data_IF_395822675923
#
_entry.id   IF_395822675923
#
_cell.length_a   1.000
_cell.length_b   1.000
_cell.length_c   1.000
_cell.angle_alpha   90.00
_cell.angle_beta   90.00
_cell.angle_gamma   90.00
#
_symmetry.space_group_name_H-M   'P 1'
#
loop_
_entity.id
_entity.type
_entity.pdbx_description
1 polymer ?
#
# COMPACT_ATOMS: atom_id res chain seq x y z
N UNK A 1 -7.68 -0.46 11.63
CA UNK A 1 -6.81 0.35 11.32
C UNK A 1 -7.39 0.06 9.43
N UNK A 2 -7.09 1.18 8.74
CA UNK A 2 -7.86 1.32 7.74
C UNK A 2 -6.00 1.66 6.58
N UNK A 3 -5.86 0.62 6.20
CA UNK A 3 -4.46 0.72 5.29
C UNK A 3 -5.02 1.14 4.21
N UNK A 4 -3.81 1.82 2.85
CA UNK A 4 -3.81 1.85 1.62
C UNK A 4 -2.35 1.06 1.25
N UNK A 5 -2.10 0.24 -0.06
CA UNK A 5 -1.24 -0.12 -0.37
C UNK A 5 -0.90 0.12 -1.80
N UNK A 6 0.36 0.50 -2.40
CA UNK A 6 0.57 1.40 -3.63
C UNK A 6 1.59 0.07 -4.15
N UNK A 7 1.39 -0.74 -3.53
CA UNK A 7 2.84 -1.66 -3.91
C UNK A 7 2.00 -3.27 -4.31
N UNK A 8 2.38 -4.37 -5.16
CA UNK A 8 1.26 -5.35 -5.07
C UNK A 8 2.14 -6.12 -3.79
N UNK A 9 3.45 -6.51 -3.79
CA UNK A 9 4.12 -7.51 -3.33
C UNK A 9 3.89 -7.04 -2.01
N UNK A 10 3.59 -5.32 -1.42
CA UNK A 10 3.16 -5.34 -0.11
C UNK A 10 1.42 -5.88 0.21
N UNK A 11 1.05 -5.22 -0.89
CA UNK A 11 -0.48 -5.88 -1.04
C UNK A 11 -0.43 -7.42 -0.26
N UNK A 12 -0.02 -8.43 -1.34
CA UNK A 12 0.22 -9.67 -1.52
C UNK A 12 0.45 -9.92 0.27
N UNK A 13 1.48 -9.58 1.09
CA UNK A 13 2.10 -9.91 2.41
C UNK A 13 0.71 -9.29 3.08
N UNK A 14 0.30 -8.32 3.28
CA UNK A 14 -0.38 -8.02 3.71
C UNK A 14 -1.67 -9.05 4.17
N UNK A 15 -2.31 -9.56 2.96
CA UNK A 15 -3.30 -10.43 3.17
C UNK A 15 -2.38 -11.93 4.11
N UNK A 16 -1.23 -12.27 3.51
CA UNK A 16 -0.70 -13.49 3.52
C UNK A 16 -0.56 -13.13 5.45
N UNK A 17 -0.40 -12.08 5.80
CA UNK A 17 -0.66 -11.56 7.61
C UNK A 17 -1.40 -11.69 8.04
N UNK A 18 -2.85 -11.75 7.59
CA UNK A 18 -3.96 -12.68 8.03
C UNK A 18 -5.25 -10.84 7.74
N UNK A 19 -4.58 -9.88 7.33
CA UNK A 19 -5.24 -8.28 6.78
C UNK A 19 -6.53 -8.58 6.33
N UNK A 20 -7.78 -8.21 6.09
CA UNK A 20 -8.82 -8.40 6.07
C UNK A 20 -9.23 -7.22 4.82
N UNK A 21 -10.36 -7.25 4.48
CA UNK A 21 -10.86 -6.23 3.30
C UNK A 21 -11.49 -5.05 3.87
N UNK A 22 -11.47 -5.43 5.15
CA UNK A 22 -11.87 -4.13 6.15
C UNK A 22 -11.02 -3.39 6.47
N UNK A 23 -9.48 -3.77 6.74
CA UNK A 23 -8.26 -3.01 6.82
C UNK A 23 -7.56 -2.87 5.88
N UNK A 24 -7.49 -3.53 4.45
CA UNK A 24 -6.69 -3.09 3.48
C UNK A 24 -8.09 -2.52 2.65
N UNK A 25 -7.91 -1.52 2.11
CA UNK A 25 -9.20 -0.54 1.91
C UNK A 25 -8.90 -0.10 0.36
N UNK A 26 -7.63 0.15 0.38
CA UNK A 26 -7.07 0.60 -1.08
C UNK A 26 -5.61 -0.16 -1.91
N UNK A 27 -5.93 -0.29 -3.26
CA UNK A 27 -5.29 -0.71 -4.16
C UNK A 27 -4.36 -0.24 -5.32
N UNK A 28 -3.07 -0.63 -5.66
CA UNK A 28 -3.47 -0.58 -7.02
C UNK A 28 -3.82 -1.17 -7.94
N UNK A 29 -4.02 -0.90 -9.29
CA UNK A 29 -4.70 -1.64 -10.49
C UNK A 29 -3.91 -3.13 -10.58
N UNK A 30 -2.76 -2.99 -10.44
CA UNK A 30 -1.61 -3.85 -10.39
C UNK A 30 -1.40 -4.64 -9.50
N UNK A 31 -2.37 -5.14 -7.91
CA UNK A 31 -2.41 -5.43 -6.44
C UNK A 31 -3.38 -6.84 -7.03
N UNK A 32 -2.99 -7.29 -8.03
CA UNK A 32 -4.04 -8.47 -8.14
C UNK A 32 -4.15 -10.16 -7.66
N UNK A 33 -3.15 -9.72 -6.81
CA UNK A 33 -3.05 -11.44 -5.54
C UNK A 33 -3.29 -10.96 -4.18
N UNK A 34 -3.56 -11.54 -3.25
CA UNK A 34 -4.45 -12.92 -3.82
C UNK A 34 -6.07 -12.39 -4.26
N UNK A 35 -6.11 -13.09 -5.44
CA UNK A 35 -7.33 -12.79 -6.46
C UNK A 35 -8.77 -12.77 -5.80
N UNK A 36 -8.96 -13.35 -4.48
CA UNK A 36 -10.33 -13.66 -4.03
C UNK A 36 -10.48 -12.23 -2.76
N UNK A 37 -9.35 -12.45 -2.45
CA UNK A 37 -9.57 -11.36 -1.24
C UNK A 37 -9.57 -9.87 -1.54
N UNK A 38 -8.78 -9.48 -2.99
CA UNK A 38 -8.56 -7.92 -2.93
C UNK A 38 -9.54 -7.71 -4.28
N UNK A 39 -11.33 -8.52 -4.48
CA UNK A 39 -12.28 -8.41 -5.11
C UNK A 39 -12.61 -7.00 -4.59
N UNK A 40 -13.17 -6.76 -3.28
CA UNK A 40 -13.61 -5.94 -2.61
C UNK A 40 -12.94 -4.10 -2.34
N UNK A 41 -11.35 -4.67 -2.10
CA UNK A 41 -10.31 -3.82 -2.39
C UNK A 41 -10.49 -2.79 -3.82
N UNK A 42 -10.97 -1.00 -3.14
CA UNK A 42 -10.61 -0.23 -4.00
C UNK A 42 -9.34 0.15 -5.12
N UNK A 43 -9.76 0.12 -6.02
CA UNK A 43 -8.41 0.54 -6.87
C UNK A 43 -8.38 2.12 -6.88
N UNK A 44 -6.86 2.76 -6.48
CA UNK A 44 -6.66 4.20 -6.14
C UNK A 44 -5.65 4.30 -7.40
N UNK A 45 -5.79 3.74 -8.29
CA UNK A 45 -4.83 4.33 -9.70
C UNK A 45 -3.72 2.99 -10.22
N UNK A 46 -2.66 3.50 -10.95
CA UNK A 46 -1.77 2.65 -10.31
C UNK A 46 -0.54 3.33 -10.11
N UNK A 47 0.82 2.50 -10.20
CA UNK A 47 2.18 3.09 -9.09
C UNK A 47 2.60 4.27 -9.53
N UNK A 48 2.13 4.65 -10.84
CA UNK A 48 2.58 6.17 -11.16
C UNK A 48 1.72 7.00 -12.24
N UNK A 49 0.65 6.99 -11.29
CA UNK A 49 -1.14 7.66 -11.51
C UNK A 49 -1.37 7.40 -10.93
N UNK A 50 -1.32 7.90 -9.43
CA UNK A 50 -2.18 7.54 -8.04
C UNK A 50 -3.34 8.77 -8.66
N UNK A 51 -4.94 8.12 -8.06
CA UNK A 51 -5.75 8.99 -7.68
C UNK A 51 -5.88 9.77 -6.42
N UNK A 52 -5.28 10.91 -6.49
CA UNK A 52 -5.03 11.44 -5.02
C UNK A 52 -6.55 11.85 -4.26
N UNK A 53 -7.37 12.22 -5.02
CA UNK A 53 -8.26 12.60 -4.49
C UNK A 53 -9.38 11.25 -4.21
N UNK A 54 -8.93 10.30 -5.06
CA UNK A 54 -9.77 9.08 -4.59
C UNK A 54 -8.95 8.34 -2.72
N UNK A 55 -7.87 8.07 -2.95
CA UNK A 55 -7.06 8.38 -1.79
C UNK A 55 -7.73 9.09 -0.46
N UNK A 56 -7.94 10.67 -0.58
CA UNK A 56 -8.22 11.61 0.25
C UNK A 56 -9.89 10.98 0.35
N UNK A 57 -10.23 10.60 -0.09
CA UNK A 57 -11.98 10.13 0.20
C UNK A 57 -12.15 9.02 0.82
N UNK A 58 -10.86 8.28 0.52
CA UNK A 58 -11.17 6.45 2.04
C UNK A 58 -10.91 6.93 3.26
N UNK A 59 -9.80 8.18 3.32
CA UNK A 59 -9.72 8.22 4.58
C UNK A 59 -8.89 7.40 5.46
N UNK A 60 -7.78 6.98 5.00
CA UNK A 60 -6.41 5.88 5.53
C UNK A 60 -5.98 6.73 6.62
N UNK A 61 -5.74 5.12 7.57
CA UNK A 61 -5.12 5.50 8.89
C UNK A 61 -3.72 4.98 8.52
N UNK A 62 -3.01 4.70 7.20
CA UNK A 62 -1.49 4.55 6.86
C UNK A 62 -1.74 3.94 4.91
N UNK A 63 -0.42 4.68 4.35
CA UNK A 63 -0.64 4.34 3.47
C UNK A 63 1.23 3.53 3.51
N UNK A 64 0.76 2.74 2.05
CA UNK A 64 2.21 2.16 2.02
C UNK A 64 2.87 1.93 0.94
N UNK A 65 3.73 2.77 1.02
CA UNK A 65 4.91 2.83 -0.80
C UNK A 65 6.05 2.30 -0.64
N UNK A 66 6.55 2.27 -2.24
CA UNK A 66 7.99 2.43 -2.01
C UNK A 66 8.97 2.53 -2.96
N UNK A 67 10.20 2.90 -2.93
CA UNK A 67 10.43 3.90 -3.37
C UNK A 67 10.80 3.92 -4.80
N UNK A 68 11.40 2.59 -5.25
CA UNK A 68 11.22 1.94 -6.88
C UNK A 68 10.11 2.17 -7.82
N UNK A 69 9.05 2.25 -7.00
CA UNK A 69 7.54 1.70 -7.41
C UNK A 69 7.13 2.96 -7.33
N UNK A 70 6.79 4.11 -6.79
CA UNK A 70 6.11 5.12 -6.57
C UNK A 70 6.28 6.68 -6.70
N UNK A 71 5.86 7.05 -7.44
CA UNK A 71 6.15 8.80 -7.94
C UNK A 71 6.71 9.58 -7.01
N UNK A 72 7.33 10.45 -6.54
CA UNK A 72 7.98 10.76 -5.24
C UNK A 72 6.69 11.95 -5.03
N UNK A 73 6.69 12.52 -5.78
CA UNK A 73 5.93 13.57 -5.68
C UNK A 73 4.29 13.47 -5.32
N UNK A 74 3.74 11.95 -5.95
CA UNK A 74 2.54 11.88 -5.56
C UNK A 74 2.71 11.41 -4.13
N UNK A 75 3.34 10.53 -3.72
CA UNK A 75 3.77 10.60 -2.47
C UNK A 75 3.85 11.39 -2.02
N UNK A 76 4.62 12.25 -1.65
CA UNK A 76 4.82 13.35 -1.24
C UNK A 76 3.63 14.76 -0.84
N UNK A 77 2.55 14.59 -1.98
CA UNK A 77 1.50 14.93 -2.12
C UNK A 77 0.56 14.68 -0.64
N UNK A 78 0.40 12.92 -0.68
CA UNK A 78 -0.27 11.69 0.42
C UNK A 78 -0.03 11.78 1.73
N UNK A 79 1.83 12.13 1.85
CA UNK A 79 2.26 12.76 3.16
C UNK A 79 1.76 13.88 3.93
N UNK A 80 0.75 14.89 3.32
CA UNK A 80 0.46 16.19 3.66
C UNK A 80 -0.37 15.91 4.59
N UNK A 81 -1.48 14.56 4.27
CA UNK A 81 -2.59 14.42 4.59
C UNK A 81 -2.78 13.11 5.50
N UNK A 82 -1.81 12.61 5.15
CA UNK A 82 -1.76 11.26 5.92
C UNK A 82 -0.49 10.39 6.18
N UNK A 83 0.02 9.31 7.35
CA UNK A 83 0.96 8.67 7.49
C UNK A 83 1.09 7.72 6.54
N UNK A 84 2.39 7.87 5.92
CA UNK A 84 2.71 7.12 4.48
C UNK A 84 4.39 6.42 5.38
N UNK A 85 4.24 5.21 5.11
CA UNK A 85 5.26 4.54 5.21
C UNK A 85 6.09 4.07 3.88
N UNK A 86 7.46 4.85 3.28
CA UNK A 86 8.32 4.34 2.22
C UNK A 86 8.97 3.80 2.68
N UNK A 87 8.99 2.55 2.13
CA UNK A 87 9.89 1.74 1.68
C UNK A 87 11.40 1.63 1.00
N UNK A 88 11.84 1.36 0.89
CA UNK A 88 13.14 1.00 0.37
C UNK A 88 13.85 -0.32 0.51
N UNK A 89 13.45 -1.00 -1.08
CA UNK A 89 13.86 -2.91 -0.45
C UNK A 89 15.08 -2.90 -1.77
N UNK A 90 16.35 -2.76 -1.85
CA UNK A 90 17.42 -3.11 -2.37
C UNK A 90 18.31 -4.76 -2.26
N UNK A 91 17.81 -4.41 -1.14
CA UNK A 91 19.13 -6.75 -0.49
C UNK A 91 17.83 -7.25 -0.05
N UNK A 92 18.51 -8.25 0.34
CA UNK A 92 17.03 -9.39 0.83
C UNK A 92 16.53 -8.70 2.70
N UNK A 93 18.30 -8.26 3.45
CA UNK A 93 17.91 -7.93 4.67
C UNK A 93 16.69 -6.52 4.43
N UNK A 94 16.70 -6.01 3.54
CA UNK A 94 15.78 -5.10 3.36
C UNK A 94 14.25 -5.66 3.58
N UNK A 95 14.32 -6.58 2.60
CA UNK A 95 12.87 -7.33 2.51
C UNK A 95 12.69 -7.71 3.95
N UNK A 96 13.55 -8.68 4.86
CA UNK A 96 13.53 -8.87 6.01
C UNK A 96 12.89 -7.96 6.76
N UNK A 97 13.50 -6.77 6.91
CA UNK A 97 12.99 -5.28 7.85
C UNK A 97 11.46 -5.09 7.31
N UNK A 98 11.39 -4.98 5.74
CA UNK A 98 10.18 -4.96 5.72
C UNK A 98 8.95 -6.01 5.65
N UNK A 99 8.89 -7.11 5.65
CA UNK A 99 7.85 -8.22 6.18
C UNK A 99 7.89 -8.39 7.86
N UNK A 100 9.10 -7.86 8.55
CA UNK A 100 8.67 -7.86 10.05
C UNK A 100 8.24 -6.29 10.30
N UNK A 101 8.25 -5.23 9.53
CA UNK A 101 7.59 -3.98 9.91
C UNK A 101 6.07 -4.30 9.91
N UNK A 102 6.08 -5.23 8.82
CA UNK A 102 4.63 -5.27 8.51
C UNK A 102 3.78 -5.69 9.73
N UNK A 103 4.37 -6.76 10.19
CA UNK A 103 4.09 -8.18 11.12
C UNK A 103 4.02 -7.26 12.17
N UNK A 104 4.12 -6.01 12.68
CA UNK A 104 3.97 -5.09 14.07
C UNK A 104 3.00 -4.06 13.90
N UNK A 105 2.54 -3.90 12.32
CA UNK A 105 0.70 -3.59 11.97
C UNK A 105 -0.04 -3.60 12.73
#
# INVERSE_FOLDING_TARGET
MKVISLVPSITEALFDLGLTNNEVIGRTKFCIHPAEKIKNVEIIGGTKNLNIEKIKSLQPDLILANKEENVKEQVEILMKDFKVIVYNTETIEDNYYLVKNLGLL
#
